data_IF_539853256031
#
_entry.id   IF_539853256031
#
_cell.length_a   1.000
_cell.length_b   1.000
_cell.length_c   1.000
_cell.angle_alpha   90.00
_cell.angle_beta   90.00
_cell.angle_gamma   90.00
#
_symmetry.space_group_name_H-M   'P 1'
#
loop_
_entity.id
_entity.type
_entity.pdbx_description
1 polymer ?
#
# COMPACT_ATOMS: atom_id res chain seq x y z
N UNK A 1 15.94 6.04 38.53
CA UNK A 1 15.92 4.94 38.11
C UNK A 1 15.02 6.05 36.47
N UNK A 2 15.67 6.99 36.41
CA UNK A 2 14.62 8.13 35.66
C UNK A 2 15.10 8.78 34.00
N UNK A 3 16.53 7.78 34.05
CA UNK A 3 17.44 8.36 33.19
C UNK A 3 17.28 7.81 31.70
N UNK A 4 16.63 6.86 31.42
CA UNK A 4 16.82 6.00 30.43
C UNK A 4 15.39 6.01 29.34
N UNK A 5 14.21 7.00 29.67
CA UNK A 5 12.77 7.18 29.25
C UNK A 5 13.07 8.60 28.46
N UNK A 6 14.63 9.60 29.10
CA UNK A 6 13.96 10.83 27.48
C UNK A 6 15.49 10.55 26.62
N UNK A 7 16.35 9.55 26.61
CA UNK A 7 17.43 9.09 25.82
C UNK A 7 16.34 8.86 24.34
N UNK A 8 15.19 7.94 24.43
CA UNK A 8 14.19 7.25 23.42
C UNK A 8 13.26 8.37 22.74
N UNK A 9 12.99 9.45 23.31
CA UNK A 9 12.37 10.15 22.93
C UNK A 9 13.40 11.50 21.86
N UNK A 10 14.70 11.41 22.20
CA UNK A 10 15.62 12.36 21.69
C UNK A 10 16.20 11.93 20.33
N UNK A 11 15.95 10.27 19.92
CA UNK A 11 16.33 9.95 18.89
C UNK A 11 15.50 9.83 17.49
N UNK A 12 14.16 9.66 18.56
CA UNK A 12 13.02 9.69 17.41
C UNK A 12 12.89 11.34 16.82
N UNK A 13 13.14 12.46 17.77
CA UNK A 13 13.40 13.88 17.30
C UNK A 13 14.24 14.10 16.07
N UNK A 14 15.55 13.63 16.53
CA UNK A 14 16.26 13.61 15.35
C UNK A 14 16.21 13.11 14.01
N UNK A 15 15.53 11.85 13.97
CA UNK A 15 15.28 11.13 12.77
C UNK A 15 13.88 11.81 12.08
N UNK A 16 13.02 13.23 13.08
CA UNK A 16 12.07 13.57 11.89
C UNK A 16 12.78 14.78 11.56
N UNK A 17 13.74 15.48 12.39
CA UNK A 17 14.49 17.15 11.98
C UNK A 17 15.28 17.00 10.55
N UNK A 18 15.69 15.24 10.35
CA UNK A 18 16.63 15.24 8.86
C UNK A 18 15.84 15.02 8.03
N UNK A 19 14.39 14.26 7.92
CA UNK A 19 12.96 14.17 7.52
C UNK A 19 13.14 15.85 6.80
N UNK A 20 12.88 16.55 7.45
CA UNK A 20 11.83 18.24 6.79
C UNK A 20 13.09 18.65 6.19
N UNK A 21 14.69 18.40 6.58
CA UNK A 21 15.11 19.00 5.63
C UNK A 21 15.91 18.62 4.26
N UNK A 22 15.22 17.21 3.80
CA UNK A 22 15.18 16.96 2.49
C UNK A 22 14.34 16.99 1.74
N UNK A 23 13.17 17.21 1.74
CA UNK A 23 11.61 17.75 1.16
C UNK A 23 11.77 19.28 1.15
N UNK A 24 12.54 20.44 1.88
CA UNK A 24 12.48 21.54 1.91
C UNK A 24 13.26 21.82 0.36
N UNK A 25 14.27 21.37 0.21
CA UNK A 25 15.33 21.40 -0.93
C UNK A 25 14.45 21.71 -2.37
N UNK A 26 13.82 20.24 -2.50
CA UNK A 26 13.01 20.25 -3.68
C UNK A 26 11.76 21.16 -4.08
N UNK A 27 11.60 22.30 -3.40
CA UNK A 27 10.51 23.15 -3.86
C UNK A 27 11.00 24.24 -4.58
N UNK A 28 12.26 24.59 -4.57
CA UNK A 28 12.79 25.89 -4.99
C UNK A 28 13.75 26.01 -6.45
N UNK A 29 12.80 25.23 -7.55
CA UNK A 29 13.18 25.14 -8.80
C UNK A 29 12.46 24.86 -9.90
N UNK A 30 11.54 25.94 -10.34
CA UNK A 30 10.56 25.57 -11.37
C UNK A 30 9.40 26.46 -11.65
N UNK A 31 9.82 27.60 -11.12
CA UNK A 31 8.73 28.93 -11.90
C UNK A 31 9.07 29.69 -13.15
N UNK A 32 8.69 29.12 -14.64
CA UNK A 32 9.08 30.09 -15.45
C UNK A 32 7.69 30.34 -16.59
N UNK A 33 7.84 31.98 -16.65
CA UNK A 33 6.72 32.62 -17.29
C UNK A 33 6.64 32.52 -19.19
N UNK A 34 5.52 32.66 -19.15
CA UNK A 34 5.58 33.18 -20.98
C UNK A 34 3.97 33.65 -21.15
N UNK A 35 4.33 35.03 -21.83
CA UNK A 35 3.20 35.43 -22.05
C UNK A 35 3.34 35.80 -23.95
N UNK A 36 2.20 35.48 -24.90
CA UNK A 36 2.55 36.40 -25.99
C UNK A 36 1.00 36.08 -26.52
N UNK A 37 0.92 37.36 -27.64
CA UNK A 37 -0.40 37.73 -27.80
C UNK A 37 -1.09 36.94 -29.01
N UNK A 38 -2.51 37.93 -29.35
CA UNK A 38 -3.20 37.57 -30.31
C UNK A 38 -3.25 37.68 -31.81
N UNK A 39 -4.01 36.91 -32.61
CA UNK A 39 -4.68 37.34 -34.14
C UNK A 39 -5.90 36.90 -34.19
N UNK A 40 -6.76 37.59 -34.69
CA UNK A 40 -7.92 36.95 -35.24
C UNK A 40 -8.02 36.59 -36.73
N UNK A 41 -8.99 35.82 -37.38
CA UNK A 41 -9.85 36.03 -38.36
C UNK A 41 -10.70 34.75 -39.36
N UNK A 42 -12.01 35.44 -39.29
CA UNK A 42 -12.78 35.05 -40.75
C UNK A 42 -13.30 33.47 -40.27
N UNK A 43 -14.69 33.57 -40.24
CA UNK A 43 -15.50 32.59 -40.58
C UNK A 43 -15.39 32.22 -42.30
N UNK A 44 -15.16 31.29 -42.53
CA UNK A 44 -16.26 30.66 -44.41
C UNK A 44 -16.40 29.36 -44.51
N UNK A 45 -17.03 29.10 -44.70
CA UNK A 45 -17.80 27.69 -45.21
C UNK A 45 -17.77 26.23 -45.64
N UNK A 46 -18.21 25.50 -45.03
CA UNK A 46 -17.62 24.01 -44.87
C UNK A 46 -18.39 23.52 -46.18
N UNK A 47 -17.77 22.59 -46.94
CA UNK A 47 -18.25 22.12 -47.74
C UNK A 47 -18.08 20.41 -48.13
N UNK A 48 -19.12 19.77 -48.53
CA UNK A 48 -20.17 18.73 -48.48
C UNK A 48 -19.29 17.19 -48.19
N UNK A 49 -19.76 16.47 -47.09
CA UNK A 49 -19.16 15.62 -46.55
C UNK A 49 -18.67 14.57 -47.57
N UNK A 50 -17.46 14.35 -48.59
CA UNK A 50 -16.98 13.01 -49.09
C UNK A 50 -17.24 11.68 -48.07
N UNK A 51 -18.00 10.61 -48.93
CA UNK A 51 -18.34 9.69 -48.28
C UNK A 51 -17.00 9.15 -47.48
N UNK A 52 -16.64 8.10 -46.35
CA UNK A 52 -15.68 7.57 -46.28
C UNK A 52 -15.44 6.00 -46.97
N UNK A 53 -14.35 6.33 -47.26
CA UNK A 53 -13.94 5.13 -47.89
C UNK A 53 -13.34 4.03 -47.11
N UNK A 54 -13.27 3.12 -47.62
CA UNK A 54 -12.72 1.78 -46.73
C UNK A 54 -12.03 2.31 -45.24
N UNK A 55 -12.05 2.17 -44.06
CA UNK A 55 -11.33 2.05 -42.93
C UNK A 55 -10.30 1.40 -43.36
N UNK A 56 -8.83 2.12 -43.35
CA UNK A 56 -8.20 0.82 -43.23
C UNK A 56 -7.92 -0.43 -41.36
N UNK A 57 -7.60 -1.20 -41.97
CA UNK A 57 -8.11 -1.59 -40.40
C UNK A 57 -6.69 -1.87 -39.50
N UNK A 58 -7.40 -1.36 -38.35
CA UNK A 58 -6.75 -0.50 -36.95
C UNK A 58 -5.17 -1.81 -37.27
N UNK A 59 -4.41 -1.76 -37.67
CA UNK A 59 -3.29 -2.10 -38.62
C UNK A 59 -2.44 -2.69 -37.42
N UNK A 60 -1.97 -4.18 -38.19
CA UNK A 60 -0.66 -4.67 -37.29
C UNK A 60 0.06 -4.09 -36.62
N UNK A 61 0.78 -2.88 -36.38
CA UNK A 61 1.34 -2.12 -35.45
C UNK A 61 1.25 -2.07 -34.11
N UNK A 62 -0.19 -1.81 -34.15
CA UNK A 62 -1.07 -1.57 -32.59
C UNK A 62 -1.04 -2.76 -32.13
N UNK A 63 -1.19 -3.81 -32.40
CA UNK A 63 -1.07 -5.27 -32.08
C UNK A 63 0.54 -5.61 -31.26
N UNK A 64 1.51 -5.50 -31.95
CA UNK A 64 2.60 -5.67 -31.81
C UNK A 64 3.67 -4.94 -31.01
N UNK A 65 2.24 -3.40 -30.56
CA UNK A 65 3.28 -2.60 -29.84
C UNK A 65 2.10 -3.25 -28.57
N UNK A 66 0.92 -3.06 -28.45
CA UNK A 66 0.24 -4.07 -27.74
C UNK A 66 0.98 -5.14 -27.00
N UNK A 67 1.30 -6.37 -27.56
CA UNK A 67 2.76 -7.37 -27.16
C UNK A 67 3.77 -7.07 -26.71
N UNK A 68 4.17 -5.86 -27.23
CA UNK A 68 5.41 -5.46 -26.49
C UNK A 68 4.99 -4.94 -25.66
N UNK A 69 4.29 -3.94 -24.33
CA UNK A 69 4.36 -3.54 -23.34
C UNK A 69 3.67 -4.87 -22.65
N UNK A 70 2.97 -6.00 -22.86
CA UNK A 70 2.56 -7.09 -21.81
C UNK A 70 3.60 -7.87 -21.99
N UNK A 71 4.81 -8.12 -23.17
CA UNK A 71 5.91 -8.93 -22.35
C UNK A 71 6.84 -8.08 -21.53
N UNK A 72 7.08 -6.99 -21.79
CA UNK A 72 7.69 -6.14 -20.70
C UNK A 72 7.25 -6.16 -19.41
N UNK A 73 5.91 -5.73 -19.56
CA UNK A 73 4.99 -5.90 -17.77
C UNK A 73 5.45 -7.93 -17.30
N UNK A 74 5.34 -8.77 -18.05
CA UNK A 74 5.77 -10.28 -17.95
C UNK A 74 6.90 -10.45 -16.85
N UNK A 75 7.78 -9.60 -17.76
CA UNK A 75 9.29 -9.85 -17.12
C UNK A 75 9.38 -8.90 -15.50
N UNK A 76 8.62 -7.94 -15.76
CA UNK A 76 8.75 -6.65 -14.58
C UNK A 76 8.00 -7.79 -13.65
N UNK A 77 7.22 -8.64 -13.69
CA UNK A 77 6.57 -9.18 -12.25
C UNK A 77 7.13 -10.42 -11.99
N UNK A 78 7.66 -11.65 -13.31
CA UNK A 78 8.58 -12.49 -13.10
C UNK A 78 9.76 -12.05 -12.03
N UNK A 79 11.02 -10.99 -12.10
CA UNK A 79 11.72 -10.50 -11.27
C UNK A 79 11.12 -9.88 -10.32
N UNK A 80 9.94 -9.40 -9.89
CA UNK A 80 9.14 -9.06 -8.67
C UNK A 80 9.19 -10.09 -7.69
N UNK A 81 9.01 -11.05 -8.29
CA UNK A 81 9.20 -12.07 -7.12
C UNK A 81 10.04 -12.96 -6.97
N UNK A 82 10.98 -12.65 -7.62
CA UNK A 82 12.73 -13.06 -6.85
C UNK A 82 13.38 -11.83 -6.03
N UNK A 83 13.55 -11.71 -5.86
CA UNK A 83 14.38 -10.25 -4.53
C UNK A 83 15.64 -10.74 -4.46
N UNK A 84 16.07 -11.68 -5.38
CA UNK A 84 17.70 -11.83 -5.54
C UNK A 84 17.89 -11.98 -6.80
N UNK A 85 16.99 -11.07 -7.49
CA UNK A 85 17.68 -11.26 -8.89
C UNK A 85 17.46 -12.72 -9.92
N UNK A 86 16.81 -12.26 -11.11
CA UNK A 86 17.03 -13.32 -11.77
C UNK A 86 17.99 -13.47 -12.99
N UNK A 87 19.14 -14.20 -13.81
CA UNK A 87 19.80 -14.21 -14.88
C UNK A 87 18.52 -14.30 -16.52
N UNK A 88 19.19 -13.83 -17.52
CA UNK A 88 18.21 -13.67 -18.64
C UNK A 88 17.57 -14.82 -19.06
N UNK A 89 18.39 -16.04 -18.77
CA UNK A 89 18.22 -17.35 -19.08
C UNK A 89 16.98 -17.64 -18.60
N UNK A 90 16.62 -17.78 -16.84
CA UNK A 90 15.74 -17.54 -15.64
C UNK A 90 14.76 -16.96 -16.15
N UNK A 91 14.70 -15.78 -16.77
CA UNK A 91 14.01 -14.76 -17.23
C UNK A 91 12.98 -15.76 -18.41
N UNK A 92 13.90 -15.74 -19.51
CA UNK A 92 13.05 -16.46 -20.80
C UNK A 92 12.23 -17.21 -20.09
N UNK A 93 13.17 -18.28 -19.40
CA UNK A 93 11.65 -19.83 -18.86
C UNK A 93 10.72 -18.96 -18.40
N UNK A 94 10.61 -18.79 -17.58
CA UNK A 94 9.38 -18.47 -16.61
C UNK A 94 8.28 -17.08 -17.41
N UNK A 95 8.78 -16.37 -18.45
CA UNK A 95 7.83 -15.90 -19.30
C UNK A 95 7.45 -16.32 -20.40
N UNK A 96 8.48 -17.48 -21.00
CA UNK A 96 8.53 -18.35 -22.36
C UNK A 96 8.91 -17.78 -23.10
N UNK A 97 9.69 -16.27 -23.42
CA UNK A 97 10.17 -15.56 -24.06
C UNK A 97 11.30 -16.19 -24.59
N UNK A 98 11.43 -15.58 -26.11
CA UNK A 98 12.93 -16.11 -26.40
C UNK A 98 14.23 -15.43 -25.95
N UNK A 99 15.34 -15.36 -25.71
CA UNK A 99 16.33 -14.92 -24.49
C UNK A 99 17.08 -13.58 -25.71
N UNK A 100 16.60 -13.41 -26.55
CA UNK A 100 16.90 -12.05 -27.64
C UNK A 100 15.57 -11.30 -27.39
N UNK A 101 14.60 -11.95 -27.51
CA UNK A 101 13.24 -11.14 -26.73
C UNK A 101 13.77 -10.51 -25.58
N UNK A 102 14.42 -11.39 -23.97
CA UNK A 102 14.11 -10.66 -22.82
C UNK A 102 15.55 -9.86 -22.66
N UNK A 103 16.31 -10.19 -23.72
CA UNK A 103 17.65 -9.28 -23.27
C UNK A 103 17.56 -7.62 -24.21
N UNK A 104 16.94 -7.73 -25.04
CA UNK A 104 16.23 -6.57 -25.66
C UNK A 104 14.90 -5.51 -24.73
N UNK A 105 14.70 -6.32 -24.27
CA UNK A 105 13.07 -5.23 -23.04
C UNK A 105 13.68 -5.41 -21.87
N UNK A 106 14.83 -6.33 -20.91
CA UNK A 106 15.71 -5.53 -20.25
C UNK A 106 16.46 -4.50 -20.13
N UNK A 107 17.49 -4.41 -21.54
CA UNK A 107 18.08 -3.62 -21.59
C UNK A 107 17.33 -2.19 -21.74
N UNK A 108 16.23 -2.07 -22.48
CA UNK A 108 15.36 -0.91 -22.32
C UNK A 108 14.47 -0.40 -21.60
N UNK A 109 14.24 -1.60 -20.30
CA UNK A 109 13.66 -1.44 -18.78
C UNK A 109 15.02 -0.67 -18.10
N UNK A 110 16.37 -1.18 -17.95
CA UNK A 110 17.06 -0.59 -17.44
C UNK A 110 17.41 0.75 -17.80
N UNK A 111 17.36 1.32 -19.27
CA UNK A 111 17.45 2.56 -19.61
C UNK A 111 16.27 3.74 -19.31
N UNK A 112 15.32 3.06 -19.05
CA UNK A 112 14.47 3.60 -17.79
C UNK A 112 14.65 3.77 -16.27
N UNK A 113 15.34 3.36 -15.76
CA UNK A 113 15.41 2.84 -14.56
C UNK A 113 14.66 1.84 -13.62
N UNK A 114 13.64 0.60 -14.39
CA UNK A 114 12.49 0.19 -13.89
C UNK A 114 13.24 -1.25 -13.63
N UNK A 115 14.78 -1.13 -14.30
CA UNK A 115 15.46 -2.22 -14.09
C UNK A 115 16.86 -2.30 -13.85
N UNK A 116 17.66 -3.08 -13.00
CA UNK A 116 18.87 -2.82 -12.48
C UNK A 116 19.73 -3.59 -12.70
N UNK A 117 20.76 -4.12 -13.63
CA UNK A 117 22.04 -4.46 -13.04
C UNK A 117 23.04 -4.35 -12.65
N UNK A 118 23.92 -4.97 -11.54
CA UNK A 118 25.14 -4.95 -10.70
C UNK A 118 26.33 -5.82 -11.35
N UNK A 119 27.53 -5.45 -11.33
CA UNK A 119 28.04 -6.16 -11.14
C UNK A 119 28.79 -6.42 -10.16
N UNK A 120 28.23 -6.13 -8.97
CA UNK A 120 28.05 -6.62 -8.07
C UNK A 120 27.52 -7.62 -7.74
N UNK A 121 26.02 -7.92 -7.68
CA UNK A 121 25.85 -8.81 -7.36
C UNK A 121 24.73 -8.88 -8.74
N UNK A 122 24.88 -10.77 -8.79
CA UNK A 122 24.48 -11.37 -9.98
C UNK A 122 22.61 -11.03 -10.50
N UNK A 123 22.33 -11.41 -11.43
CA UNK A 123 20.94 -11.23 -11.86
C UNK A 123 20.78 -9.51 -11.99
N UNK A 124 19.32 -9.57 -13.30
CA UNK A 124 18.61 -8.25 -13.16
C UNK A 124 18.00 -8.76 -12.06
N UNK A 125 17.21 -7.15 -11.15
CA UNK A 125 16.18 -6.69 -10.24
C UNK A 125 15.40 -5.60 -10.56
N UNK A 126 14.64 -5.24 -10.05
CA UNK A 126 13.99 -4.22 -9.85
C UNK A 126 14.69 -2.80 -9.56
N UNK A 127 14.76 -1.65 -10.85
CA UNK A 127 15.21 -0.76 -10.52
C UNK A 127 14.97 0.45 -9.74
N UNK A 128 15.24 1.66 -9.08
CA UNK A 128 14.95 2.43 -8.01
C UNK A 128 13.45 2.75 -8.48
N UNK A 129 13.72 3.09 -9.72
CA UNK A 129 12.67 4.30 -10.19
C UNK A 129 11.00 3.12 -9.85
N UNK A 130 11.25 2.04 -10.30
CA UNK A 130 10.10 1.56 -9.57
C UNK A 130 9.21 1.64 -8.59
N UNK A 131 10.40 1.86 -7.16
CA UNK A 131 10.07 2.44 -5.52
C UNK A 131 9.32 4.20 -5.65
N UNK A 132 9.79 4.68 -6.98
CA UNK A 132 9.38 6.01 -6.90
C UNK A 132 8.16 6.43 -7.16
N UNK A 133 7.74 5.43 -8.78
CA UNK A 133 6.69 5.19 -9.12
C UNK A 133 5.66 4.57 -8.26
N UNK A 134 5.90 3.61 -7.66
CA UNK A 134 4.83 3.18 -6.20
C UNK A 134 5.21 4.13 -4.72
N UNK A 135 5.52 5.13 -4.90
CA UNK A 135 5.38 6.15 -3.96
C UNK A 135 4.47 7.06 -4.32
N UNK A 136 3.98 7.46 -5.35
CA UNK A 136 2.97 7.98 -6.32
C UNK A 136 1.73 7.38 -5.84
N UNK A 137 1.52 6.22 -6.61
CA UNK A 137 0.35 5.65 -6.26
C UNK A 137 -0.11 5.73 -4.52
N UNK A 138 0.73 5.38 -3.78
CA UNK A 138 0.14 5.33 -2.20
C UNK A 138 -0.28 6.68 -1.28
N UNK A 139 0.13 7.87 -2.37
CA UNK A 139 -0.89 8.82 -1.92
C UNK A 139 -2.24 9.39 -2.48
N UNK A 140 -2.08 8.46 -3.53
CA UNK A 140 -3.78 8.51 -4.36
C UNK A 140 -4.58 7.70 -3.33
N UNK A 141 -4.27 6.35 -3.23
CA UNK A 141 -5.33 5.43 -2.42
C UNK A 141 -5.63 6.13 -1.18
N UNK A 142 -4.59 6.94 -0.43
CA UNK A 142 -5.33 7.76 0.61
C UNK A 142 -6.14 8.52 0.65
N UNK A 143 -6.50 9.24 -0.34
CA UNK A 143 -6.85 10.17 -1.25
C UNK A 143 -8.47 9.81 -1.51
N UNK A 144 -8.38 8.82 -2.36
CA UNK A 144 -9.65 7.92 -2.83
C UNK A 144 -10.38 7.02 -1.57
N UNK A 145 -9.29 6.54 -0.61
CA UNK A 145 -10.29 6.14 0.24
C UNK A 145 -10.57 7.16 1.17
N UNK A 146 -10.26 8.43 1.73
CA UNK A 146 -10.57 9.23 2.33
C UNK A 146 -12.10 8.92 2.75
N UNK A 147 -12.96 9.80 1.70
CA UNK A 147 -14.27 9.63 2.05
C UNK A 147 -14.93 8.71 2.62
N UNK A 148 -14.84 6.99 1.92
CA UNK A 148 -15.03 5.78 2.91
C UNK A 148 -14.86 6.31 4.41
N UNK A 149 -13.54 6.74 5.05
CA UNK A 149 -13.11 6.57 6.10
C UNK A 149 -13.69 7.74 7.24
N UNK A 150 -13.90 8.97 6.34
CA UNK A 150 -15.06 9.50 6.96
C UNK A 150 -16.31 9.02 7.22
N UNK A 151 -16.98 8.68 6.30
CA UNK A 151 -18.25 7.77 6.59
C UNK A 151 -18.53 6.98 8.15
N UNK A 152 -17.22 6.42 7.80
CA UNK A 152 -17.26 5.09 8.94
C UNK A 152 -17.15 5.97 10.31
N UNK A 153 -15.98 6.92 10.34
CA UNK A 153 -15.83 7.68 11.62
C UNK A 153 -17.47 8.36 11.94
N UNK A 154 -18.04 8.96 10.65
CA UNK A 154 -19.26 9.81 11.32
C UNK A 154 -20.05 8.54 11.72
N UNK A 155 -20.41 7.42 11.53
CA UNK A 155 -21.35 6.83 12.11
C UNK A 155 -20.23 6.08 13.57
N UNK A 156 -18.93 5.34 13.72
CA UNK A 156 -18.99 4.66 14.85
C UNK A 156 -18.04 5.41 15.87
N UNK A 157 -17.89 7.35 15.47
CA UNK A 157 -17.48 8.34 15.98
C UNK A 157 -16.06 8.04 17.20
N UNK A 158 -15.42 7.13 16.42
CA UNK A 158 -14.03 6.84 17.17
C UNK A 158 -12.74 6.92 15.80
N UNK A 159 -11.76 6.59 16.28
CA UNK A 159 -10.50 7.13 15.62
C UNK A 159 -10.72 5.60 14.24
N UNK A 160 -10.59 6.35 12.95
CA UNK A 160 -10.27 5.25 11.73
C UNK A 160 -8.83 5.76 11.07
N UNK A 161 -8.22 4.29 10.97
CA UNK A 161 -6.87 4.64 10.17
C UNK A 161 -6.57 3.60 9.10
N UNK A 162 -5.86 4.23 7.98
CA UNK A 162 -5.75 3.18 7.25
C UNK A 162 -3.94 3.07 7.34
N UNK A 163 -3.87 1.59 7.26
CA UNK A 163 -2.42 1.74 7.60
C UNK A 163 -1.67 0.57 6.27
N UNK A 164 -0.29 1.05 5.95
CA UNK A 164 0.36 0.08 5.04
C UNK A 164 1.80 -0.98 6.14
N UNK A 165 2.13 -1.91 5.09
CA UNK A 165 2.79 -2.76 5.82
C UNK A 165 4.20 -2.14 5.27
N UNK A 166 5.33 -1.34 6.18
CA UNK A 166 6.84 -0.63 5.80
C UNK A 166 7.84 -1.62 6.63
N UNK A 167 8.69 -2.25 6.34
CA UNK A 167 9.33 -2.58 6.81
C UNK A 167 8.94 -3.98 8.07
N UNK A 168 9.29 -3.62 9.24
CA UNK A 168 8.39 -4.49 10.14
C UNK A 168 7.42 -3.79 11.13
N UNK A 169 6.98 -3.02 10.54
CA UNK A 169 5.76 -2.22 11.21
C UNK A 169 4.90 -1.67 9.66
N UNK A 170 3.56 -1.81 10.73
CA UNK A 170 2.15 -0.78 10.28
C UNK A 170 2.28 0.54 10.64
N UNK A 171 2.26 1.38 9.02
CA UNK A 171 2.61 2.67 9.22
C UNK A 171 1.25 3.14 8.96
N UNK A 172 0.79 3.92 9.65
CA UNK A 172 -0.54 4.95 9.93
C UNK A 172 0.06 5.68 7.86
N UNK A 173 -0.71 5.51 7.37
CA UNK A 173 -0.89 6.51 5.83
C UNK A 173 -1.87 7.52 5.60
N UNK A 174 -3.09 7.28 6.60
CA UNK A 174 -4.23 7.98 6.81
C UNK A 174 -4.91 8.06 8.10
N UNK A 175 -5.20 8.78 8.67
CA UNK A 175 -5.99 8.95 9.45
C UNK A 175 -7.57 10.20 9.52
N UNK A 176 -8.77 9.22 10.39
CA UNK A 176 -10.25 10.12 10.60
C UNK A 176 -10.02 10.00 12.20
N UNK A 177 -10.13 11.55 12.77
CA UNK A 177 -10.23 11.59 14.19
C UNK A 177 -12.14 11.99 14.56
N UNK A 178 -12.44 11.22 15.58
CA UNK A 178 -13.42 11.64 15.81
C UNK A 178 -13.41 13.34 16.34
N UNK A 179 -14.88 14.10 16.58
CA UNK A 179 -15.11 15.19 17.25
C UNK A 179 -14.90 15.07 19.11
N UNK A 180 -14.36 14.01 19.22
CA UNK A 180 -14.38 13.56 21.07
C UNK A 180 -13.43 14.19 21.78
N UNK A 181 -13.71 14.43 23.05
CA UNK A 181 -12.47 15.14 23.78
C UNK A 181 -11.40 14.09 24.42
N UNK A 182 -12.16 12.77 24.73
CA UNK A 182 -11.45 11.43 24.85
C UNK A 182 -11.38 11.14 23.74
N UNK A 183 -10.25 10.55 23.11
CA UNK A 183 -10.35 10.07 22.05
C UNK A 183 -8.76 9.37 21.74
N UNK A 184 -8.92 8.06 21.16
CA UNK A 184 -7.66 7.55 21.15
C UNK A 184 -6.58 8.38 19.60
N UNK A 185 -5.46 8.09 19.44
CA UNK A 185 -5.19 9.36 18.56
C UNK A 185 -3.15 8.16 18.01
N UNK A 186 -3.66 8.02 16.47
CA UNK A 186 -2.44 7.57 16.25
C UNK A 186 -1.74 8.13 15.06
N UNK A 187 -1.18 9.07 15.18
CA UNK A 187 -0.65 10.07 14.23
C UNK A 187 -0.04 9.43 12.52
N UNK A 188 -0.62 10.09 11.32
CA UNK A 188 0.20 9.78 10.32
C UNK A 188 1.76 9.81 10.22
N UNK A 189 2.55 8.54 9.96
CA UNK A 189 3.60 8.30 10.01
C UNK A 189 3.92 7.66 11.32
N UNK A 190 3.17 7.32 12.18
CA UNK A 190 3.45 6.61 13.26
C UNK A 190 3.34 5.26 12.91
N UNK A 191 4.95 4.28 13.56
CA UNK A 191 4.92 2.86 13.11
C UNK A 191 4.21 2.26 14.34
N UNK A 192 3.78 1.32 14.01
CA UNK A 192 2.76 0.54 15.07
C UNK A 192 3.23 -0.77 14.93
N UNK A 193 3.54 -1.57 16.01
CA UNK A 193 3.76 -2.79 15.83
C UNK A 193 3.10 -4.08 15.80
N UNK A 194 3.65 -5.02 14.79
CA UNK A 194 3.02 -5.71 14.15
C UNK A 194 2.39 -6.92 15.17
N UNK A 195 2.78 -7.52 16.17
CA UNK A 195 2.27 -8.38 17.41
C UNK A 195 1.64 -7.99 18.38
N UNK A 196 1.00 -6.66 18.56
CA UNK A 196 -0.10 -6.30 19.28
C UNK A 196 -1.18 -5.41 19.03
N UNK A 197 -0.63 -4.82 17.85
CA UNK A 197 -1.73 -3.85 17.50
C UNK A 197 -2.67 -4.67 16.34
N UNK A 198 -4.17 -4.49 16.55
CA UNK A 198 -4.87 -4.65 15.56
C UNK A 198 -4.70 -5.03 14.06
N UNK A 199 -3.89 -3.47 13.83
CA UNK A 199 -3.55 -3.69 12.29
C UNK A 199 -2.34 -4.43 11.75
N UNK A 200 -1.47 -4.19 13.07
CA UNK A 200 0.09 -5.38 12.83
C UNK A 200 -0.43 -6.72 12.67
N UNK A 201 -1.61 -7.21 13.04
CA UNK A 201 -1.67 -8.80 13.60
C UNK A 201 -2.55 -8.89 11.98
N UNK A 202 -3.48 -7.68 11.94
CA UNK A 202 -3.98 -8.18 10.01
C UNK A 202 -2.99 -7.65 9.08
N UNK A 203 -2.23 -7.31 8.84
CA UNK A 203 -0.88 -7.34 8.06
C UNK A 203 -0.35 -8.90 8.18
N UNK A 204 0.36 -9.39 9.25
CA UNK A 204 0.36 -10.28 9.36
C UNK A 204 -0.02 -11.64 8.82
N UNK A 205 -1.88 -11.63 9.13
CA UNK A 205 -2.86 -12.37 8.25
C UNK A 205 -2.74 -12.55 7.05
N UNK A 206 -1.80 -11.19 6.29
CA UNK A 206 -1.87 -11.55 4.68
C UNK A 206 -0.87 -12.20 4.11
N UNK A 207 0.04 -12.69 5.15
CA UNK A 207 1.35 -12.89 4.93
C UNK A 207 1.23 -14.97 4.64
N UNK A 208 2.38 -15.69 4.28
CA UNK A 208 2.33 -17.41 4.93
C UNK A 208 3.33 -17.12 6.49
N UNK A 209 3.00 -18.01 6.87
CA UNK A 209 3.43 -17.98 8.98
C UNK A 209 4.95 -17.60 8.17
N UNK A 210 5.30 -18.35 7.62
CA UNK A 210 7.16 -18.45 7.58
C UNK A 210 7.48 -16.38 7.18
N UNK A 211 6.98 -15.49 6.73
CA UNK A 211 7.27 -14.71 6.15
C UNK A 211 6.40 -13.95 7.26
N UNK A 212 5.51 -13.83 8.21
CA UNK A 212 4.99 -13.49 9.05
C UNK A 212 5.68 -13.46 10.16
N UNK A 213 6.60 -14.66 10.41
CA UNK A 213 7.60 -14.89 11.27
C UNK A 213 8.75 -14.05 11.32
N UNK A 214 9.19 -13.99 9.91
CA UNK A 214 10.64 -13.30 9.22
C UNK A 214 9.92 -11.56 9.60
N UNK A 215 9.17 -11.13 9.91
CA UNK A 215 8.80 -10.09 10.02
C UNK A 215 8.46 -9.36 11.90
N UNK A 216 8.59 -10.45 12.43
CA UNK A 216 8.87 -10.14 14.10
C UNK A 216 10.14 -10.11 14.49
N UNK A 217 10.50 -8.65 14.95
CA UNK A 217 12.04 -8.75 16.23
C UNK A 217 11.78 -9.39 17.37
N UNK A 218 13.15 -10.21 17.44
CA UNK A 218 13.24 -10.86 18.80
C UNK A 218 13.73 -10.10 20.04
N UNK A 219 13.80 -10.51 20.44
CA UNK A 219 12.39 -10.75 21.12
C UNK A 219 11.08 -9.53 21.34
N UNK A 220 9.57 -10.13 21.18
CA UNK A 220 8.65 -9.50 21.10
C UNK A 220 8.65 -8.61 22.15
N UNK A 221 8.22 -6.99 21.77
CA UNK A 221 8.89 -6.21 23.41
C UNK A 221 7.10 -6.35 23.34
N UNK A 222 7.26 -6.17 24.87
CA UNK A 222 6.15 -6.17 26.32
C UNK A 222 5.76 -4.69 26.42
N UNK A 223 4.44 -3.97 25.90
CA UNK A 223 4.17 -2.78 26.28
C UNK A 223 3.06 -2.56 27.62
N UNK A 224 2.29 -3.63 27.63
CA UNK A 224 1.19 -4.78 28.73
C UNK A 224 1.65 -5.58 29.28
N UNK A 225 0.51 -5.67 30.30
CA UNK A 225 0.57 -6.96 31.13
C UNK A 225 -0.19 -7.80 30.17
N UNK A 226 -0.94 -7.24 28.89
CA UNK A 226 -1.65 -8.01 28.42
C UNK A 226 -0.90 -8.52 26.89
N UNK A 227 0.11 -7.57 26.30
CA UNK A 227 1.10 -8.08 24.78
C UNK A 227 1.33 -9.60 24.66
N UNK A 228 0.92 -9.89 23.89
CA UNK A 228 1.18 -11.57 23.41
C UNK A 228 2.95 -11.44 22.49
N UNK A 229 3.30 -11.75 23.70
CA UNK A 229 4.78 -11.84 23.57
C UNK A 229 5.77 -13.59 23.25
N UNK A 230 4.36 -14.13 22.94
CA UNK A 230 5.06 -15.93 22.00
C UNK A 230 4.31 -15.53 20.64
N UNK A 231 5.19 -16.12 20.20
CA UNK A 231 5.62 -16.04 18.30
C UNK A 231 4.44 -16.94 18.33
N UNK A 232 4.35 -18.10 19.02
CA UNK A 232 2.91 -19.50 18.42
C UNK A 232 1.79 -19.03 19.33
N UNK A 233 1.79 -17.91 19.95
CA UNK A 233 0.34 -17.89 20.66
C UNK A 233 0.15 -16.44 19.32
N UNK A 234 1.07 -15.78 19.11
CA UNK A 234 0.42 -14.42 17.70
C UNK A 234 -0.05 -15.56 16.82
N UNK A 235 0.71 -16.44 16.30
CA UNK A 235 0.68 -17.08 14.98
C UNK A 235 -0.82 -17.94 14.86
N UNK A 236 -1.06 -18.30 16.11
CA UNK A 236 -2.35 -19.10 16.01
C UNK A 236 -3.77 -18.12 16.16
N UNK A 237 -3.07 -16.72 16.97
CA UNK A 237 -4.76 -15.77 16.93
C UNK A 237 -4.86 -15.37 15.79
N UNK A 238 -3.42 -14.87 14.89
CA UNK A 238 -3.84 -14.71 13.47
C UNK A 238 -4.49 -15.30 12.57
N UNK A 239 -4.42 -16.76 13.11
CA UNK A 239 -4.84 -18.07 11.83
C UNK A 239 -6.48 -17.96 12.42
N UNK A 240 -6.76 -17.43 13.16
CA UNK A 240 -8.22 -17.63 13.79
C UNK A 240 -8.72 -16.27 14.17
N UNK A 241 -9.01 -15.37 13.58
CA UNK A 241 -9.38 -13.88 13.92
C UNK A 241 -10.62 -14.41 14.99
N UNK A 242 -11.01 -13.67 15.62
CA UNK A 242 -12.51 -13.72 16.53
C UNK A 242 -13.72 -12.82 15.64
N UNK A 243 -14.72 -12.99 15.51
CA UNK A 243 -15.71 -12.41 14.89
C UNK A 243 -15.59 -12.03 12.89
N UNK A 244 -14.46 -12.60 12.65
CA UNK A 244 -13.46 -12.41 11.90
C UNK A 244 -13.05 -11.07 11.82
N UNK A 245 -12.38 -10.51 12.50
CA UNK A 245 -12.11 -9.09 12.72
C UNK A 245 -10.30 -9.58 13.44
N UNK A 246 -9.07 -8.85 13.65
CA UNK A 246 -8.46 -8.65 14.03
C UNK A 246 -8.42 -7.80 15.41
N UNK A 247 -8.02 -7.85 16.44
CA UNK A 247 -8.07 -7.44 17.93
C UNK A 247 -6.84 -7.19 18.44
N UNK A 248 -7.09 -5.66 19.03
CA UNK A 248 -5.97 -5.68 20.38
C UNK A 248 -7.02 -5.31 21.55
N UNK A 249 -7.03 -5.69 22.30
CA UNK A 249 -7.24 -5.53 23.77
C UNK A 249 -6.83 -5.19 24.76
N UNK A 250 -6.29 -3.78 24.87
CA UNK A 250 -4.81 -3.71 25.57
C UNK A 250 -3.95 -4.20 25.54
N UNK A 251 -3.15 -4.40 24.13
CA UNK A 251 -2.05 -5.12 24.31
C UNK A 251 -1.30 -4.44 23.49
N UNK A 252 -1.09 -3.07 23.02
CA UNK A 252 -0.46 -2.02 22.87
C UNK A 252 -0.12 -1.01 23.73
N UNK A 253 -1.32 -0.75 24.19
CA UNK A 253 -1.76 0.82 25.23
C UNK A 253 -2.98 -0.12 26.05
N UNK A 254 -2.82 0.39 27.65
CA UNK A 254 -3.53 0.09 28.36
C UNK A 254 -4.81 1.12 28.17
N UNK A 255 -5.49 0.62 28.35
CA UNK A 255 -7.36 1.12 28.48
C UNK A 255 -7.66 1.80 26.81
N UNK A 256 -6.56 1.33 25.72
CA UNK A 256 -6.91 1.28 24.73
C UNK A 256 -7.31 -0.25 23.71
N UNK A 257 -8.67 0.05 22.93
CA UNK A 257 -8.65 -1.26 22.23
C UNK A 257 -8.42 -0.88 20.73
N UNK A 258 -8.43 -1.98 19.04
CA UNK A 258 -8.50 -1.60 18.29
C UNK A 258 -9.38 -2.99 17.68
N UNK A 259 -10.06 -2.93 16.69
CA UNK A 259 -10.47 -3.45 15.57
C UNK A 259 -9.72 -3.37 14.32
N UNK A 260 -9.56 -4.37 13.41
CA UNK A 260 -8.88 -4.45 12.11
C UNK A 260 -8.96 -5.23 11.23
N UNK A 261 -9.05 -5.29 9.82
CA UNK A 261 -9.49 -5.69 8.76
C UNK A 261 -8.46 -5.73 7.52
N UNK A 262 -7.60 -6.23 6.78
CA UNK A 262 -7.42 -6.57 5.95
C UNK A 262 -8.29 -5.81 4.39
N UNK A 263 -7.64 -5.19 4.19
CA UNK A 263 -8.59 -4.60 2.64
C UNK A 263 -7.52 -5.15 1.30
N UNK A 264 -8.35 -5.60 0.61
CA UNK A 264 -7.91 -6.15 -0.89
C UNK A 264 -8.41 -5.35 -2.04
N UNK A 265 -7.78 -5.95 -3.18
CA UNK A 265 -8.19 -4.91 -4.38
C UNK A 265 -7.49 -3.60 -4.64
N UNK A 266 -6.68 -3.09 -3.95
CA UNK A 266 -6.17 -1.93 -3.44
C UNK A 266 -5.06 -1.50 -4.70
N UNK A 267 -4.75 -0.88 -5.84
CA UNK A 267 -3.29 -1.24 -6.57
C UNK A 267 -2.30 -0.80 -5.18
N UNK A 268 -0.98 -1.01 -5.70
CA UNK A 268 -0.05 -1.06 -4.58
C UNK A 268 -0.16 -1.18 -3.20
N UNK A 269 -0.55 -2.19 -2.54
CA UNK A 269 -0.30 -2.56 -1.11
C UNK A 269 -1.26 -3.44 -0.66
N UNK A 270 -0.82 -4.41 0.42
CA UNK A 270 -1.30 -4.79 1.62
C UNK A 270 -2.08 -3.83 2.22
N UNK A 271 -3.11 -2.86 2.42
CA UNK A 271 -3.90 -1.93 3.25
C UNK A 271 -4.70 -3.01 4.26
N UNK A 272 -4.38 -2.47 5.37
CA UNK A 272 -5.79 -2.67 6.83
C UNK A 272 -6.05 -1.39 7.19
N UNK A 273 -7.66 -1.68 7.19
CA UNK A 273 -8.30 -0.19 7.83
C UNK A 273 -8.62 -0.85 9.32
N UNK A 274 -8.11 0.11 10.41
CA UNK A 274 -8.59 -0.57 11.73
C UNK A 274 -9.40 0.77 12.10
N UNK A 275 -9.83 0.47 13.28
CA UNK A 275 -10.71 1.18 14.18
C UNK A 275 -10.19 1.67 15.87
N UNK A 276 -9.49 2.10 16.16
CA UNK A 276 -9.43 2.30 17.77
C UNK A 276 -10.11 3.42 18.85
N UNK A 277 -10.34 2.42 20.02
CA UNK A 277 -11.40 3.80 20.79
C UNK A 277 -10.69 2.98 22.04
N UNK A 278 -11.59 3.91 23.52
CA UNK A 278 -11.10 3.74 24.62
C UNK A 278 -11.54 1.97 24.71
N UNK A 279 -11.23 1.23 26.16
CA UNK A 279 -11.48 -0.18 26.33
C UNK A 279 -13.06 -0.11 26.86
N UNK A 280 -13.72 0.91 27.47
CA UNK A 280 -15.00 0.92 28.11
C UNK A 280 -15.90 0.80 26.94
N UNK A 281 -15.54 1.74 26.01
CA UNK A 281 -16.55 1.94 24.46
C UNK A 281 -16.16 0.94 23.79
N UNK A 282 -15.01 0.07 23.62
CA UNK A 282 -14.92 -1.13 23.18
C UNK A 282 -15.86 -2.29 23.59
N UNK A 283 -15.68 -2.08 24.80
CA UNK A 283 -16.65 -3.04 25.26
C UNK A 283 -18.57 -3.12 24.88
N UNK A 284 -19.01 -1.70 25.01
CA UNK A 284 -20.14 -1.69 24.86
C UNK A 284 -20.81 -1.43 23.37
N UNK A 285 -19.62 -1.18 22.24
CA UNK A 285 -19.74 -1.42 21.02
C UNK A 285 -19.36 -1.78 19.51
N UNK A 286 -18.20 -3.28 20.63
CA UNK A 286 -17.50 -4.20 19.56
C UNK A 286 -18.15 -4.34 18.38
N UNK A 287 -19.38 -4.96 18.44
CA UNK A 287 -19.77 -5.85 17.75
C UNK A 287 -20.45 -4.77 16.62
N UNK A 288 -21.24 -3.51 16.94
CA UNK A 288 -21.67 -2.58 16.17
C UNK A 288 -20.57 -1.73 15.03
N UNK A 289 -18.98 -1.44 15.84
CA UNK A 289 -18.00 -0.49 15.04
C UNK A 289 -17.51 -2.13 14.30
N UNK A 290 -17.69 -3.13 14.56
CA UNK A 290 -17.32 -4.32 13.63
C UNK A 290 -17.71 -4.83 12.17
N UNK A 291 -19.22 -4.20 12.74
CA UNK A 291 -20.07 -4.60 11.35
C UNK A 291 -19.73 -2.77 10.30
N UNK A 292 -19.61 -2.10 10.81
CA UNK A 292 -19.38 -0.81 10.30
C UNK A 292 -17.74 -0.70 9.70
N UNK A 293 -17.20 -1.29 10.24
CA UNK A 293 -15.69 -1.53 9.81
C UNK A 293 -15.78 -2.38 8.41
N UNK A 294 -16.74 -3.76 8.67
CA UNK A 294 -16.93 -4.54 7.52
C UNK A 294 -17.17 -4.04 6.17
N UNK A 295 -18.55 -3.05 6.41
CA UNK A 295 -19.17 -2.24 5.60
C UNK A 295 -18.38 -1.53 4.57
N UNK A 296 -17.29 -0.67 5.71
CA UNK A 296 -16.39 -0.07 4.84
C UNK A 296 -15.50 -0.39 3.89
N UNK A 297 -14.73 -1.84 4.63
CA UNK A 297 -13.95 -2.69 3.90
C UNK A 297 -14.83 -3.23 2.44
N UNK A 298 -15.82 -3.41 2.46
CA UNK A 298 -16.57 -3.58 1.57
C UNK A 298 -16.60 -2.39 0.64
N UNK A 299 -16.92 -1.55 1.31
CA UNK A 299 -16.91 -0.07 0.08
C UNK A 299 -15.95 -0.04 -0.54
N UNK A 300 -14.64 0.15 0.29
CA UNK A 300 -13.54 -0.22 -0.25
C UNK A 300 -13.56 -0.40 -1.64
N UNK A 301 -13.50 -2.13 -1.61
CA UNK A 301 -13.24 -2.97 -2.13
C UNK A 301 -13.62 -3.17 -3.46
N UNK A 302 -15.01 -2.60 -3.35
CA UNK A 302 -16.20 -2.26 -4.36
C UNK A 302 -15.53 -1.09 -5.46
N UNK A 303 -14.83 0.17 -4.99
CA UNK A 303 -14.48 0.86 -5.49
C UNK A 303 -13.05 0.36 -6.27
N UNK A 304 -12.70 -0.49 -5.45
CA UNK A 304 -11.17 -0.43 -5.79
C UNK A 304 -11.30 -1.62 -7.80
N UNK A 305 -12.69 -1.75 -7.64
CA UNK A 305 -12.74 -3.12 -8.64
C UNK A 305 -13.13 -4.81 -8.46
N UNK A 306 -12.40 -4.52 -7.02
CA UNK A 306 -12.79 -6.07 -6.62
C UNK A 306 -14.14 -6.70 -6.29
N UNK A 307 -15.47 -6.76 -7.38
CA UNK A 307 -16.60 -7.90 -6.86
C UNK A 307 -15.83 -9.01 -5.85
N UNK A 308 -16.91 -9.65 -5.24
CA UNK A 308 -16.69 -10.68 -4.30
C UNK A 308 -15.98 -11.90 -5.12
N UNK A 309 -15.05 -12.38 -5.02
CA UNK A 309 -14.40 -13.68 -5.80
C UNK A 309 -15.69 -14.63 -6.31
N UNK A 310 -15.48 -14.81 -7.19
CA UNK A 310 -16.70 -15.56 -7.82
C UNK A 310 -15.93 -17.14 -7.23
N UNK A 311 -16.86 -17.71 -5.93
CA UNK A 311 -17.23 -19.08 -5.68
C UNK A 311 -17.08 -19.68 -7.20
N UNK A 312 -15.64 -20.75 -6.93
CA UNK A 312 -15.79 -22.03 -8.35
C UNK A 312 -16.41 -22.94 -7.25
N UNK A 313 -17.17 -23.21 -8.76
CA UNK A 313 -17.69 -25.04 -8.16
C UNK A 313 -16.12 -25.87 -8.48
N UNK A 314 -17.15 -26.76 -7.32
CA UNK A 314 -15.86 -28.11 -7.50
C UNK A 314 -16.21 -28.98 -8.83
N UNK A 315 -15.24 -29.03 -9.88
CA UNK A 315 -15.55 -30.02 -10.57
C UNK A 315 -14.98 -31.68 -10.05
#
# INVERSE_FOLDING_TARGET
>A
MLFQSENVLIEAHQSIHMYRLMNDSFERHGMSTTKSRPRATARAATPPAAAPGPEAPMGEAARGEMRLISRAAAILRAIADHPTGLSLGQIAKETGLSRATVQRLVDALEVEGLLAKSDLVPGVRLGVEIARIAASVHRDVALLVRPILERLNAEVGETVDLTMLQGDAALVVDQVQPARALRVVSHIGTPLPLHCTASGKAHLSQMSGQEASSHLVHPLTRYTDKTITSHQELLAGIANPADDCFVDDEEFASGVCALALPVRGLVSGNYVLSVSLPKQRFDESRGTVADALRRCRDAVERMAGTGPAGHRPAK
#
